data_IF_102975601345
#
_entry.id   IF_102975601345
#
_cell.length_a   1.000
_cell.length_b   1.000
_cell.length_c   1.000
_cell.angle_alpha   90.00
_cell.angle_beta   90.00
_cell.angle_gamma   90.00
#
_symmetry.space_group_name_H-M   'P 1'
#
loop_
_entity.id
_entity.type
_entity.pdbx_description
1 polymer ?
#
# COMPACT_ATOMS: atom_id res chain seq x y z
N UNK A 1 -5.65 6.13 2.02
CA UNK A 1 -6.16 5.88 1.10
C UNK A 1 -8.11 5.46 1.19
N UNK A 2 -8.71 5.72 0.25
CA UNK A 2 -10.02 5.43 0.79
C UNK A 2 -10.47 4.51 -0.60
N UNK A 3 -11.38 3.84 -0.77
CA UNK A 3 -11.98 3.15 -2.20
C UNK A 3 -12.60 4.43 -3.07
N UNK A 4 -13.04 5.46 -2.81
CA UNK A 4 -13.34 6.25 -4.14
C UNK A 4 -12.25 6.38 -5.10
N UNK A 5 -11.16 7.55 -3.72
CA UNK A 5 -9.75 7.47 -4.65
C UNK A 5 -9.01 7.14 -5.17
N UNK A 6 -8.92 5.19 -4.69
CA UNK A 6 -8.30 3.92 -5.34
C UNK A 6 -9.48 4.13 -6.34
N UNK A 7 -10.23 3.89 -6.53
CA UNK A 7 -11.45 4.33 -8.27
C UNK A 7 -10.56 4.87 -9.13
N UNK A 8 -10.43 6.41 -8.61
CA UNK A 8 -10.01 7.49 -9.07
C UNK A 8 -8.71 7.29 -10.06
N UNK A 9 -7.80 6.61 -9.05
CA UNK A 9 -6.41 6.45 -9.49
C UNK A 9 -6.48 5.63 -10.77
N UNK A 10 -6.75 4.39 -10.40
CA UNK A 10 -6.90 3.08 -11.24
C UNK A 10 -7.45 3.58 -12.67
N UNK A 11 -8.61 4.58 -12.52
CA UNK A 11 -9.13 4.89 -13.99
C UNK A 11 -8.08 5.87 -14.59
N UNK A 12 -7.39 6.89 -13.67
CA UNK A 12 -6.54 7.85 -14.56
C UNK A 12 -5.24 7.18 -14.97
N UNK A 13 -4.58 6.18 -14.27
CA UNK A 13 -3.24 5.39 -15.04
C UNK A 13 -3.78 4.65 -15.88
N UNK A 14 -4.88 4.20 -15.95
CA UNK A 14 -5.51 2.96 -17.36
C UNK A 14 -4.84 1.83 -16.62
N UNK A 15 -5.13 1.83 -15.38
CA UNK A 15 -4.82 0.25 -14.81
C UNK A 15 -6.00 -1.29 -14.71
N UNK A 16 -5.81 -2.12 -15.28
CA UNK A 16 -7.05 -3.16 -14.56
C UNK A 16 -6.59 -4.23 -13.91
N UNK A 17 -6.80 -4.05 -12.76
CA UNK A 17 -6.26 -5.27 -11.88
C UNK A 17 -6.55 -6.84 -12.42
N UNK A 18 -5.52 -7.25 -12.21
CA UNK A 18 -5.29 -9.06 -12.96
C UNK A 18 -5.21 -10.08 -11.38
N UNK A 19 -6.92 -10.69 -12.34
CA UNK A 19 -6.63 -11.38 -10.66
C UNK A 19 -6.02 -12.89 -10.95
N UNK A 20 -5.38 -12.75 -11.96
CA UNK A 20 -4.50 -14.49 -11.75
C UNK A 20 -3.07 -13.83 -11.79
N UNK A 21 -2.85 -12.69 -11.59
CA UNK A 21 -1.36 -12.31 -10.54
C UNK A 21 -1.89 -11.99 -9.03
N UNK A 22 -3.00 -12.38 -8.11
CA UNK A 22 -3.25 -12.05 -7.28
C UNK A 22 -2.99 -10.40 -6.71
N UNK A 23 -3.72 -9.36 -7.72
CA UNK A 23 -3.56 -8.04 -7.33
C UNK A 23 -5.11 -7.74 -6.81
N UNK A 24 -4.93 -7.40 -5.30
CA UNK A 24 -6.14 -6.50 -4.71
C UNK A 24 -5.11 -5.91 -4.05
N UNK A 25 -5.95 -4.50 -4.52
CA UNK A 25 -5.49 -3.04 -3.57
C UNK A 25 -6.13 -2.91 -2.41
N UNK A 26 -5.40 -2.14 -1.27
CA UNK A 26 -5.66 -1.61 0.12
C UNK A 26 -6.52 -0.60 -0.21
N UNK A 27 -7.56 -0.51 0.09
CA UNK A 27 -8.66 0.61 0.27
C UNK A 27 -8.96 1.08 1.70
N UNK A 28 -8.31 0.54 2.59
CA UNK A 28 -8.36 1.24 3.83
C UNK A 28 -6.99 1.80 4.52
N UNK A 29 -6.95 3.65 5.15
CA UNK A 29 -5.81 3.80 6.23
C UNK A 29 -5.77 3.06 7.47
N UNK A 30 -6.86 3.04 7.61
CA UNK A 30 -6.34 2.37 9.13
C UNK A 30 -6.26 1.21 9.21
N UNK A 31 -6.30 -0.16 8.28
CA UNK A 31 -5.24 -1.60 8.18
C UNK A 31 -4.15 -1.04 7.31
N UNK A 32 -3.88 -0.29 6.67
CA UNK A 32 -2.66 0.24 6.39
C UNK A 32 -1.50 0.43 7.39
N UNK A 33 -2.18 1.48 8.30
CA UNK A 33 -1.56 1.91 9.34
C UNK A 33 -1.01 0.75 10.64
N UNK A 34 -2.34 -0.33 10.71
CA UNK A 34 -2.39 -1.19 11.43
C UNK A 34 -1.29 -2.12 11.23
N UNK A 35 -1.18 -2.77 9.86
CA UNK A 35 -0.27 -3.48 8.98
C UNK A 35 1.71 -3.36 9.63
N UNK A 36 1.57 -1.63 9.16
CA UNK A 36 2.89 -0.77 9.62
C UNK A 36 3.07 -0.60 10.83
N UNK A 37 2.09 -0.72 12.06
CA UNK A 37 2.85 -0.57 13.18
C UNK A 37 2.80 -1.71 13.53
N UNK A 38 2.27 -3.10 13.53
CA UNK A 38 2.56 -4.86 14.05
C UNK A 38 3.75 -4.83 13.53
N UNK A 39 4.47 -4.47 12.46
CA UNK A 39 5.68 -4.57 11.94
C UNK A 39 6.88 -3.93 12.86
N UNK A 40 6.39 -3.14 13.40
CA UNK A 40 7.47 -2.37 14.34
C UNK A 40 8.70 -1.51 13.88
N UNK A 41 8.29 -1.47 13.35
CA UNK A 41 9.87 -0.36 12.14
C UNK A 41 10.70 0.11 12.92
N UNK A 42 11.82 0.71 12.61
CA UNK A 42 12.98 1.75 12.93
C UNK A 42 13.51 2.55 11.55
N UNK A 43 14.13 3.65 11.74
CA UNK A 43 14.41 4.16 10.84
C UNK A 43 15.90 3.31 10.44
N UNK A 44 16.29 2.99 11.11
CA UNK A 44 17.70 1.80 10.87
C UNK A 44 16.88 0.27 10.14
N UNK A 45 16.02 -0.40 9.72
CA UNK A 45 15.37 -0.97 9.29
C UNK A 45 16.03 -0.99 7.80
N UNK A 46 16.27 -1.83 6.93
CA UNK A 46 16.20 -1.95 5.91
C UNK A 46 14.49 -2.91 5.00
N UNK A 47 13.84 -2.18 4.62
CA UNK A 47 12.55 -2.90 3.94
C UNK A 47 12.65 -3.61 2.82
N UNK A 48 11.86 -4.54 2.86
CA UNK A 48 11.86 -5.54 1.38
C UNK A 48 10.08 -5.17 1.42
N UNK A 49 9.34 -4.64 0.49
CA UNK A 49 8.03 -4.86 0.24
C UNK A 49 7.89 -5.67 -1.13
N UNK A 50 7.11 -6.80 -1.02
CA UNK A 50 6.88 -7.43 -1.89
C UNK A 50 5.68 -7.31 -2.60
N UNK A 51 5.21 -6.67 -4.02
CA UNK A 51 3.90 -6.74 -4.13
C UNK A 51 3.32 -5.55 -4.09
N UNK A 52 4.07 -3.76 -3.91
CA UNK A 52 3.56 -2.65 -3.10
C UNK A 52 2.02 -2.28 -4.08
N UNK A 53 2.03 -2.66 -5.38
CA UNK A 53 0.63 -2.63 -5.68
C UNK A 53 0.32 -0.48 -6.10
N UNK A 54 -0.13 0.00 -5.45
CA UNK A 54 -0.87 1.15 -5.69
C UNK A 54 0.27 2.10 -4.38
N UNK A 55 1.30 1.64 -3.82
CA UNK A 55 1.80 2.06 -2.67
C UNK A 55 1.13 2.20 -1.39
N UNK A 56 -0.21 1.86 -0.78
CA UNK A 56 -0.87 2.32 0.00
C UNK A 56 0.15 2.36 1.29
N UNK A 57 1.00 1.17 1.49
CA UNK A 57 1.44 0.36 2.75
C UNK A 57 2.85 1.13 2.48
N UNK A 58 3.34 1.23 1.12
CA UNK A 58 5.01 2.01 0.73
C UNK A 58 5.15 2.94 1.58
N UNK A 59 4.51 4.33 1.48
CA UNK A 59 4.08 5.24 2.08
C UNK A 59 4.03 5.44 3.70
N UNK A 60 2.65 4.59 4.05
CA UNK A 60 2.95 4.33 5.38
C UNK A 60 4.60 3.60 5.99
N UNK A 61 5.16 3.03 5.30
CA UNK A 61 6.54 2.30 5.61
C UNK A 61 7.30 3.52 5.90
N UNK A 62 7.42 4.33 4.37
CA UNK A 62 8.49 5.80 4.40
C UNK A 62 7.52 7.12 5.43
N UNK A 63 6.84 7.02 5.81
CA UNK A 63 6.61 7.92 7.13
C UNK A 63 7.22 7.31 8.78
N UNK A 64 7.41 6.27 8.53
CA UNK A 64 7.98 5.75 9.71
C UNK A 64 9.91 6.04 9.72
N UNK A 65 9.98 6.53 8.57
CA UNK A 65 11.67 6.74 8.58
C UNK A 65 12.33 5.57 7.71
N UNK A 66 11.67 4.54 7.54
CA UNK A 66 12.09 3.63 7.18
C UNK A 66 12.16 3.30 5.29
#
# INVERSE_FOLDING_TARGET
>A
MRKTELKRIIKEIGLVPKKHRGQNFLASEAIAERIVNAASLSEKDCVVEVGPGLGVVTEKILKKGA
#
